data_IF_988854950810
#
_entry.id   IF_988854950810
#
_cell.length_a   1.000
_cell.length_b   1.000
_cell.length_c   1.000
_cell.angle_alpha   90.00
_cell.angle_beta   90.00
_cell.angle_gamma   90.00
#
_symmetry.space_group_name_H-M   'P 1'
#
loop_
_entity.id
_entity.type
_entity.pdbx_description
1 polymer ?
#
# COMPACT_ATOMS: atom_id res chain seq x y z
N UNK A 1 -19.50 9.09 -5.50
CA UNK A 1 -18.65 9.06 -4.30
C UNK A 1 -17.68 10.55 -4.61
N UNK A 2 -17.87 11.22 -3.32
CA UNK A 2 -16.79 12.92 -3.29
C UNK A 2 -15.63 11.77 -3.32
N UNK A 3 -14.78 12.46 -3.73
CA UNK A 3 -13.68 12.68 -3.61
C UNK A 3 -12.85 13.01 -2.28
N UNK A 4 -11.75 12.48 -1.28
CA UNK A 4 -11.15 12.94 0.21
C UNK A 4 -9.80 12.56 -0.34
N UNK A 5 -8.86 13.72 0.24
CA UNK A 5 -7.54 12.77 0.59
C UNK A 5 -7.29 11.47 1.57
N UNK A 6 -6.73 11.13 1.26
CA UNK A 6 -6.03 10.04 2.42
C UNK A 6 -5.76 10.28 3.42
N UNK A 7 -5.27 11.62 3.59
CA UNK A 7 -5.12 12.12 5.13
C UNK A 7 -6.20 12.87 6.00
N UNK A 8 -7.24 12.83 5.05
CA UNK A 8 -8.80 13.64 5.36
C UNK A 8 -9.68 12.15 5.90
N UNK A 9 -9.36 10.90 5.29
CA UNK A 9 -9.86 10.04 5.54
C UNK A 9 -10.08 9.17 7.00
N UNK A 10 -11.06 9.11 7.55
CA UNK A 10 -10.80 7.69 9.11
C UNK A 10 -10.88 6.86 8.66
N UNK A 11 -9.85 5.76 9.24
CA UNK A 11 -9.93 4.55 9.37
C UNK A 11 -10.80 3.61 8.58
N UNK A 12 -12.06 4.02 9.46
CA UNK A 12 -13.37 3.24 8.70
C UNK A 12 -13.61 3.89 7.51
N UNK A 13 -14.02 4.42 7.18
CA UNK A 13 -13.82 5.46 5.73
C UNK A 13 -12.76 4.61 4.65
N UNK A 14 -11.54 4.21 5.22
CA UNK A 14 -10.28 3.69 4.36
C UNK A 14 -10.75 2.73 4.09
N UNK A 15 -11.14 1.86 4.87
CA UNK A 15 -11.72 0.61 5.16
C UNK A 15 -12.48 -0.03 4.14
N UNK A 16 -13.55 0.70 3.98
CA UNK A 16 -14.85 1.04 3.52
C UNK A 16 -14.53 0.97 1.83
N UNK A 17 -13.86 2.38 1.51
CA UNK A 17 -13.49 2.39 0.33
C UNK A 17 -12.61 1.45 -0.76
N UNK A 18 -11.60 0.83 0.43
CA UNK A 18 -10.60 0.21 -0.30
C UNK A 18 -11.01 -1.32 -0.51
N UNK A 19 -12.19 -1.69 0.61
CA UNK A 19 -12.96 -2.88 0.33
C UNK A 19 -13.88 -2.61 -1.00
N UNK A 20 -14.81 -1.43 -1.28
CA UNK A 20 -15.38 -2.09 -2.49
C UNK A 20 -14.24 -1.83 -3.82
N UNK A 21 -13.16 -1.42 -3.37
CA UNK A 21 -12.61 -1.30 -4.28
C UNK A 21 -11.79 -2.63 -4.49
N UNK A 22 -11.32 -3.58 -3.86
CA UNK A 22 -11.23 -5.31 -3.89
C UNK A 22 -12.35 -5.68 -4.04
N UNK A 23 -13.91 -5.80 -3.57
CA UNK A 23 -14.67 -6.06 -4.14
C UNK A 23 -14.95 -6.03 -5.64
N UNK A 24 -14.93 -4.74 -6.28
CA UNK A 24 -15.34 -4.78 -7.70
C UNK A 24 -13.93 -5.50 -8.60
N UNK A 25 -12.42 -5.52 -7.92
CA UNK A 25 -11.46 -6.43 -8.59
C UNK A 25 -11.71 -7.88 -8.44
N UNK A 26 -12.31 -8.42 -7.35
CA UNK A 26 -12.78 -9.26 -7.14
C UNK A 26 -14.21 -9.90 -8.27
N UNK A 27 -14.65 -9.20 -9.25
CA UNK A 27 -16.15 -9.29 -9.69
C UNK A 27 -15.56 -9.48 -11.00
N UNK A 28 -14.65 -8.15 -11.46
CA UNK A 28 -14.23 -7.52 -12.66
C UNK A 28 -13.02 -7.44 -13.00
N UNK A 29 -12.84 -8.39 -14.17
CA UNK A 29 -11.34 -8.88 -14.52
C UNK A 29 -10.65 -7.76 -15.18
N UNK A 30 -11.12 -6.95 -15.84
CA UNK A 30 -10.45 -5.82 -16.83
C UNK A 30 -10.60 -4.70 -15.56
N UNK A 31 -11.13 -4.62 -14.11
CA UNK A 31 -10.81 -3.56 -13.24
C UNK A 31 -9.77 -4.04 -12.89
N UNK A 32 -9.71 -5.36 -12.15
CA UNK A 32 -8.69 -6.54 -11.45
C UNK A 32 -7.32 -6.08 -12.46
N UNK A 33 -7.39 -6.24 -13.45
CA UNK A 33 -5.90 -6.69 -14.87
C UNK A 33 -5.30 -4.83 -14.28
N UNK A 34 -6.13 -3.66 -14.02
CA UNK A 34 -5.81 -2.34 -14.24
C UNK A 34 -5.24 -2.57 -12.56
N UNK A 35 -5.78 -2.87 -11.81
CA UNK A 35 -5.15 -2.73 -10.10
C UNK A 35 -3.75 -3.33 -10.61
N UNK A 36 -3.46 -4.48 -11.31
CA UNK A 36 -2.36 -5.10 -11.01
C UNK A 36 -0.83 -4.57 -11.71
N UNK A 37 -1.54 -3.69 -13.10
CA UNK A 37 -0.78 -3.52 -14.56
C UNK A 37 0.69 -2.61 -13.43
N UNK A 38 0.56 -1.73 -12.58
CA UNK A 38 1.65 -0.55 -12.36
C UNK A 38 1.09 0.27 -11.18
N UNK A 39 1.68 0.53 -10.05
CA UNK A 39 1.43 1.18 -9.13
C UNK A 39 0.67 2.50 -9.40
N UNK A 40 0.91 3.31 -10.28
CA UNK A 40 0.45 4.07 -10.90
C UNK A 40 -1.28 4.02 -10.75
N UNK A 41 -0.81 3.09 -12.29
CA UNK A 41 -2.27 2.48 -12.71
C UNK A 41 -3.33 1.81 -10.99
N UNK A 42 -2.69 1.48 -10.01
CA UNK A 42 -3.31 1.28 -9.03
C UNK A 42 -3.90 1.94 -8.23
N UNK A 43 -3.02 3.21 -7.93
CA UNK A 43 -3.75 4.44 -7.55
C UNK A 43 -4.91 5.07 -7.97
N UNK A 44 -4.78 5.34 -9.33
CA UNK A 44 -5.60 5.54 -10.07
C UNK A 44 -6.93 4.58 -10.02
N UNK A 45 -6.61 3.68 -10.18
CA UNK A 45 -7.81 2.38 -10.10
C UNK A 45 -8.87 2.87 -8.97
N UNK A 46 -8.06 2.72 -7.72
CA UNK A 46 -8.21 3.15 -6.46
C UNK A 46 -9.16 4.64 -5.92
N UNK A 47 -8.50 5.87 -6.69
CA UNK A 47 -9.11 6.89 -6.81
C UNK A 47 -10.34 6.93 -7.88
N UNK A 48 -10.53 6.61 -8.88
CA UNK A 48 -12.12 6.21 -9.34
C UNK A 48 -13.06 5.38 -9.10
N UNK A 49 -12.51 3.96 -8.61
CA UNK A 49 -13.76 3.73 -7.44
C UNK A 49 -14.01 4.00 -5.84
N UNK A 50 -12.55 4.24 -5.35
CA UNK A 50 -12.83 4.11 -3.90
C UNK A 50 -13.36 5.93 -3.95
N UNK A 51 -12.81 6.51 -4.70
CA UNK A 51 -13.33 8.17 -4.50
C UNK A 51 -11.75 8.55 -3.46
N UNK A 52 -10.71 7.88 -3.73
CA UNK A 52 -9.38 8.26 -2.37
C UNK A 52 -8.47 8.98 -3.27
N UNK A 53 -8.00 10.56 -3.21
CA UNK A 53 -7.07 10.96 -3.64
C UNK A 53 -5.80 10.67 -2.80
N UNK A 54 -4.63 10.25 -3.37
CA UNK A 54 -3.47 10.00 -3.12
C UNK A 54 -2.71 11.13 -3.54
N UNK A 55 -1.62 11.45 -2.09
CA UNK A 55 -0.53 12.28 -2.02
C UNK A 55 0.45 11.71 -3.18
N UNK A 56 1.56 12.88 -3.31
CA UNK A 56 2.15 12.28 -4.84
C UNK A 56 3.16 11.28 -4.53
N UNK A 57 3.68 11.39 -3.73
CA UNK A 57 4.41 10.03 -3.31
C UNK A 57 4.17 9.03 -2.49
N UNK A 58 2.83 9.13 -2.36
CA UNK A 58 2.38 7.52 -1.88
C UNK A 58 2.16 6.54 -3.15
N UNK A 59 2.97 5.28 -2.60
CA UNK A 59 2.84 4.27 -3.63
C UNK A 59 1.64 3.54 -3.20
N UNK A 60 1.41 2.93 -3.67
CA UNK A 60 -0.17 1.22 -3.99
C UNK A 60 0.29 0.61 -5.16
N UNK A 61 0.56 -0.84 -4.45
CA UNK A 61 0.56 -2.02 -5.15
C UNK A 61 -0.39 -3.01 -5.15
N UNK A 62 -1.22 -3.58 -5.96
CA UNK A 62 -2.07 -5.01 -5.25
C UNK A 62 -0.93 -5.91 -5.84
N UNK A 63 -1.31 -6.97 -5.28
CA UNK A 63 -0.52 -8.59 -5.44
C UNK A 63 -1.55 -9.38 -5.34
N UNK A 64 -1.31 -10.59 -6.56
CA UNK A 64 -1.88 -11.79 -6.34
C UNK A 64 -1.94 -12.15 -5.23
N UNK A 65 -2.79 -13.31 -4.93
CA UNK A 65 -1.97 -14.53 -3.63
C UNK A 65 -0.86 -15.15 -4.03
N UNK A 66 -0.54 -15.48 -5.25
CA UNK A 66 1.02 -15.74 -5.35
C UNK A 66 2.12 -14.96 -5.12
N UNK A 67 1.99 -13.62 -5.83
CA UNK A 67 2.88 -12.65 -5.72
C UNK A 67 2.92 -12.17 -4.18
N UNK A 68 1.92 -11.75 -3.93
CA UNK A 68 2.18 -11.78 -1.79
C UNK A 68 3.35 -13.01 -1.63
N UNK A 69 3.41 -13.79 -1.85
CA UNK A 69 4.15 -15.32 -0.94
C UNK A 69 5.75 -14.80 -1.71
N UNK A 70 5.61 -14.39 -2.90
CA UNK A 70 7.01 -14.41 -3.36
C UNK A 70 7.85 -12.65 -3.67
N UNK A 71 6.62 -11.72 -2.63
CA UNK A 71 7.18 -10.49 -2.57
C UNK A 71 7.70 -9.78 -1.06
N UNK A 72 9.06 -9.73 -0.35
CA UNK A 72 9.42 -8.94 0.35
C UNK A 72 9.83 -7.69 0.64
N UNK A 73 8.66 -6.83 1.05
CA UNK A 73 9.05 -5.18 1.59
C UNK A 73 9.94 -4.84 3.08
N UNK A 74 10.90 -4.36 2.67
CA UNK A 74 12.26 -4.24 3.77
C UNK A 74 12.37 -2.40 3.53
N UNK A 75 11.90 -1.82 4.66
CA UNK A 75 11.95 -0.53 5.34
C UNK A 75 13.62 -0.44 5.37
N UNK A 76 14.41 0.54 4.48
CA UNK A 76 15.63 1.34 4.85
C UNK A 76 15.56 2.44 5.79
N UNK A 77 16.47 1.83 6.89
CA UNK A 77 16.75 3.02 8.24
C UNK A 77 17.10 4.27 7.55
N UNK A 78 17.15 5.54 8.13
CA UNK A 78 17.76 6.62 8.11
C UNK A 78 19.31 6.26 8.22
N UNK A 79 19.81 6.52 7.63
CA UNK A 79 21.77 7.27 7.27
C UNK A 79 21.92 7.46 8.23
N UNK A 80 22.75 7.00 9.06
CA UNK A 80 23.49 7.17 10.53
C UNK A 80 24.93 7.22 10.06
N UNK A 81 26.00 8.33 9.49
CA UNK A 81 26.94 8.06 9.25
C UNK A 81 27.71 7.59 10.74
N UNK A 82 29.08 6.51 10.08
CA UNK A 82 29.63 5.84 11.09
C UNK A 82 30.64 6.50 11.57
N UNK A 83 31.24 6.75 12.67
CA UNK A 83 32.64 7.87 13.14
C UNK A 83 34.07 6.93 13.01
N UNK A 84 33.94 5.74 12.87
CA UNK A 84 35.03 4.47 13.02
C UNK A 84 34.70 3.62 11.94
N UNK A 85 33.78 4.26 10.78
CA UNK A 85 34.00 3.66 9.40
C UNK A 85 33.41 1.97 9.27
N UNK A 86 32.59 1.91 10.78
CA UNK A 86 32.43 0.36 10.77
C UNK A 86 30.48 -0.02 10.65
N UNK A 87 30.00 0.05 9.75
CA UNK A 87 28.82 -0.17 9.83
C UNK A 87 27.96 -1.00 11.19
N UNK A 88 27.11 -0.30 11.92
CA UNK A 88 26.41 -1.00 12.83
C UNK A 88 25.03 -2.02 12.02
N UNK A 89 25.23 -3.48 13.20
CA UNK A 89 24.22 -4.43 12.30
C UNK A 89 23.16 -4.31 13.03
N UNK A 90 22.01 -4.23 11.41
CA UNK A 90 20.69 -3.79 11.86
C UNK A 90 19.82 -4.84 11.33
N UNK A 91 19.54 -5.92 12.35
CA UNK A 91 18.30 -7.11 12.09
C UNK A 91 16.96 -6.58 10.74
N UNK A 92 16.78 -7.39 9.97
CA UNK A 92 16.03 -7.55 9.04
C UNK A 92 14.33 -7.46 9.73
N UNK A 93 13.78 -8.42 10.72
CA UNK A 93 13.56 -8.07 11.57
C UNK A 93 12.38 -6.80 12.04
N UNK A 94 13.78 -6.09 12.08
CA UNK A 94 13.16 -4.47 13.00
C UNK A 94 12.37 -3.86 11.49
N UNK A 95 12.90 -3.87 10.36
CA UNK A 95 12.37 -3.22 9.16
C UNK A 95 11.54 -4.20 7.86
N UNK A 96 11.46 -5.42 8.36
CA UNK A 96 10.51 -6.41 7.25
C UNK A 96 9.22 -5.55 8.00
N UNK A 97 8.31 -4.96 6.85
CA UNK A 97 6.92 -4.48 7.67
C UNK A 97 5.41 -5.52 7.41
N UNK A 98 5.55 -6.38 8.27
CA UNK A 98 4.36 -6.92 8.59
C UNK A 98 2.82 -6.15 8.27
N UNK A 99 2.29 -6.72 7.17
CA UNK A 99 0.77 -5.46 6.99
C UNK A 99 -0.66 -5.96 7.94
N UNK A 100 -0.47 -6.24 8.97
CA UNK A 100 -1.62 -6.71 10.07
C UNK A 100 -1.05 -5.55 10.84
N UNK A 101 -1.83 -4.18 10.24
CA UNK A 101 -2.63 -3.13 11.03
C UNK A 101 -3.65 -3.38 11.76
N UNK A 102 -4.55 -3.27 12.92
CA UNK A 102 -5.27 -3.32 13.45
C UNK A 102 -6.58 -1.77 13.15
N UNK A 103 -7.18 -2.57 11.92
CA UNK A 103 -7.61 -1.25 11.04
C UNK A 103 -8.87 -1.16 11.98
N UNK A 104 -8.97 -1.87 12.99
CA UNK A 104 -10.36 -1.98 13.15
C UNK A 104 -10.25 -1.89 15.04
N UNK A 105 -10.48 -1.66 15.90
CA UNK A 105 -10.47 -1.45 17.26
C UNK A 105 -11.56 -2.15 18.00
#
# INVERSE_FOLDING_TARGET
MAKKSWDELTNDEKLDRLTSVLTLAGADIKFRDRCLVSPESAKKAIGEVGGIEFPPDFRVQFLTPEEQLKTLILTVPDFTPTDNGSPEVRNAEDYQKCTYAFWRS
#
